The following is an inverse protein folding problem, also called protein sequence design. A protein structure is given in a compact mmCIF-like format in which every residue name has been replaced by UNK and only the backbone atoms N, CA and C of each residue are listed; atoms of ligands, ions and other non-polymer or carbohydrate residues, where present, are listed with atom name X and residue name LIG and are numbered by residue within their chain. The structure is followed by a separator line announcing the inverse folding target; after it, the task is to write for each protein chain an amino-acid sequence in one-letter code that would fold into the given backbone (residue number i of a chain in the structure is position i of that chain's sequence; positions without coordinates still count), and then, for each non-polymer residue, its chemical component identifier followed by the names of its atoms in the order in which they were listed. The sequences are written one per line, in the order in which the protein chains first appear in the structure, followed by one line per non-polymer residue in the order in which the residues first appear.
data_IF_858299633200
#
_entry.id   IF_858299633200
#
_cell.length_a   1.000
_cell.length_b   1.000
_cell.length_c   1.000
_cell.angle_alpha   90.00
_cell.angle_beta   90.00
_cell.angle_gamma   90.00
#
_symmetry.space_group_name_H-M   'P 1'
#
loop_
_entity.id
_entity.type
_entity.pdbx_description
1 polymer ?
#
# COMPACT_ATOMS: atom_id res chain seq x y z
N UNK A 1 3.67 -2.59 -1.51
CA UNK A 1 3.05 -1.11 -1.26
C UNK A 1 2.89 -0.08 -0.45
N UNK A 2 2.60 1.36 -0.59
CA UNK A 2 2.93 2.17 -0.20
C UNK A 2 1.63 2.78 0.65
N UNK A 3 1.75 3.14 2.29
CA UNK A 3 0.57 3.36 2.74
C UNK A 3 1.20 4.87 3.78
N UNK A 4 -0.07 5.86 4.15
CA UNK A 4 0.02 7.10 4.38
C UNK A 4 -0.63 6.66 5.87
N UNK A 5 0.23 7.47 6.93
CA UNK A 5 -0.78 7.42 8.15
C UNK A 5 -0.90 9.03 8.84
N UNK A 6 -2.34 8.97 9.17
CA UNK A 6 -2.15 10.63 9.84
C UNK A 6 -2.62 10.25 10.88
N UNK A 7 -2.09 10.35 12.15
CA UNK A 7 -2.58 10.08 13.51
C UNK A 7 -1.66 10.70 14.59
N UNK A 8 -2.53 11.85 15.33
CA UNK A 8 -1.63 12.45 16.42
C UNK A 8 -1.32 11.90 17.62
N UNK A 9 -1.53 10.90 18.09
CA UNK A 9 -0.81 10.23 19.04
C UNK A 9 0.44 9.07 18.85
N UNK A 10 1.56 10.10 19.29
CA UNK A 10 2.79 9.80 18.91
C UNK A 10 3.16 8.34 18.89
N UNK A 11 2.43 7.97 20.41
CA UNK A 11 3.00 6.54 20.55
C UNK A 11 2.14 5.24 19.65
N UNK A 12 1.33 5.88 19.55
CA UNK A 12 -0.10 4.54 18.36
C UNK A 12 0.95 5.02 17.54
N UNK A 13 1.06 6.22 16.37
CA UNK A 13 1.03 6.10 15.73
C UNK A 13 3.02 5.53 15.33
N UNK A 14 3.60 5.53 16.06
CA UNK A 14 4.84 4.54 16.17
C UNK A 14 4.78 3.17 15.97
N UNK A 15 3.94 2.46 16.86
CA UNK A 15 3.76 1.59 16.66
C UNK A 15 3.31 0.99 15.42
N UNK A 16 1.95 1.67 15.20
CA UNK A 16 1.00 1.41 13.79
C UNK A 16 2.14 1.48 12.59
N UNK A 17 3.10 2.44 12.50
CA UNK A 17 4.17 2.56 11.44
C UNK A 17 5.68 1.17 11.30
N UNK A 18 5.49 0.95 13.20
CA UNK A 18 6.16 -0.35 12.98
C UNK A 18 5.85 -1.14 12.29
N UNK A 19 4.50 -2.02 12.68
CA UNK A 19 3.76 -3.15 12.44
C UNK A 19 3.68 -3.13 10.98
N UNK A 20 3.68 -2.07 10.61
CA UNK A 20 3.12 -1.50 8.70
C UNK A 20 4.70 -2.14 8.24
N UNK A 21 5.53 -1.92 8.58
CA UNK A 21 6.55 -1.85 8.33
C UNK A 21 7.36 -3.38 8.34
N UNK A 22 7.04 -4.23 9.22
CA UNK A 22 7.61 -5.40 9.39
C UNK A 22 6.48 -6.50 8.46
N UNK A 23 5.15 -5.62 8.46
CA UNK A 23 4.56 -6.30 7.29
C UNK A 23 5.25 -6.21 5.98
N UNK A 24 6.25 -5.39 5.72
CA UNK A 24 6.60 -5.22 4.75
C UNK A 24 6.34 -3.53 3.39
N UNK A 25 4.91 -2.89 4.29
CA UNK A 25 4.58 -1.31 3.71
C UNK A 25 5.37 -0.73 3.48
N UNK A 26 5.67 0.64 2.87
CA UNK A 26 6.43 1.46 2.80
C UNK A 26 5.58 2.49 3.65
N UNK A 27 5.65 3.23 4.68
CA UNK A 27 4.82 4.03 5.53
C UNK A 27 5.27 5.07 5.21
N UNK A 28 4.84 6.66 5.13
CA UNK A 28 4.80 7.73 4.98
C UNK A 28 3.55 8.03 6.43
N UNK A 29 4.07 9.42 7.13
CA UNK A 29 3.57 9.77 8.46
C UNK A 29 3.46 10.57 8.68
N UNK A 30 1.91 11.52 9.66
CA UNK A 30 2.32 12.47 10.69
C UNK A 30 1.50 13.11 11.30
N UNK A 31 1.11 13.85 11.67
CA UNK A 31 0.88 14.35 13.58
C UNK A 31 -0.10 15.02 13.62
N UNK A 32 -0.89 15.73 12.52
CA UNK A 32 -1.76 16.50 12.03
C UNK A 32 -2.18 16.52 10.70
N UNK A 33 -3.56 16.98 10.83
CA UNK A 33 -4.78 16.63 9.17
C UNK A 33 -3.71 18.02 8.38
N UNK A 34 -3.96 19.07 9.18
CA UNK A 34 -3.17 19.74 7.66
C UNK A 34 -1.74 19.42 7.22
N UNK A 35 -0.97 19.06 8.27
CA UNK A 35 0.46 18.30 7.15
C UNK A 35 0.25 16.74 6.10
N UNK A 36 -0.97 16.18 6.74
CA UNK A 36 -1.25 15.32 6.03
C UNK A 36 -2.08 15.81 4.33
N UNK A 37 -2.84 16.66 4.23
CA UNK A 37 -3.27 17.46 3.14
C UNK A 37 -2.11 18.00 2.40
N UNK A 38 -0.83 18.65 2.81
CA UNK A 38 0.26 19.28 1.77
C UNK A 38 1.10 17.54 1.12
N UNK A 39 1.08 16.58 2.28
CA UNK A 39 1.66 15.53 2.01
C UNK A 39 1.01 14.80 0.54
N UNK A 40 -0.45 14.60 1.13
CA UNK A 40 -1.22 13.89 -0.14
C UNK A 40 -1.59 14.69 -1.16
N UNK A 41 -1.23 15.94 -1.03
CA UNK A 41 -1.82 16.73 -2.16
C UNK A 41 -0.14 16.36 -3.76
N UNK A 42 1.11 15.92 -2.87
CA UNK A 42 2.10 16.03 -3.93
C UNK A 42 2.45 14.44 -3.88
N UNK A 43 1.83 13.37 -3.38
CA UNK A 43 2.43 12.05 -3.65
C UNK A 43 1.04 11.34 -3.50
N UNK A 44 1.47 9.87 -4.18
CA UNK A 44 0.34 9.25 -4.43
C UNK A 44 0.74 8.07 -3.57
N UNK A 45 -0.16 7.21 -2.96
CA UNK A 45 -0.44 6.07 -1.79
C UNK A 45 -1.68 5.14 -2.59
N UNK A 46 -1.25 3.94 -1.78
CA UNK A 46 -2.31 2.72 -2.31
C UNK A 46 -3.22 2.69 -1.27
N UNK A 47 -3.12 3.25 -0.14
CA UNK A 47 -3.97 3.29 0.90
C UNK A 47 -3.52 4.45 1.57
N UNK A 48 -4.82 5.06 2.37
CA UNK A 48 -4.47 6.11 3.44
C UNK A 48 -5.52 5.56 4.91
N UNK A 49 -4.47 5.84 6.13
CA UNK A 49 -4.87 5.75 7.42
C UNK A 49 -5.31 7.01 7.85
N UNK A 50 -6.42 7.33 8.29
CA UNK A 50 -6.39 8.62 8.82
C UNK A 50 -7.10 8.71 10.39
N UNK A 51 -6.86 9.07 11.55
CA UNK A 51 -7.15 9.37 12.81
C UNK A 51 -8.34 10.21 12.17
N UNK A 52 -9.74 9.91 13.09
CA UNK A 52 -10.87 11.16 13.07
C UNK A 52 -10.46 12.71 13.06
N UNK A 53 -10.08 12.38 15.20
CA UNK A 53 -9.73 13.29 15.66
C UNK A 53 -8.08 14.18 15.78
N UNK A 54 -7.79 14.81 14.89
CA UNK A 54 -6.33 15.16 14.97
C UNK A 54 -6.69 16.83 14.50
N UNK A 55 -5.14 17.92 15.19
CA UNK A 55 -5.25 18.66 15.34
C UNK A 55 -4.92 19.71 13.86
N UNK A 56 -5.49 21.16 13.78
CA UNK A 56 -5.38 21.61 12.74
C UNK A 56 -6.07 21.53 12.06
N UNK A 57 -6.93 20.05 11.14
CA UNK A 57 -7.77 19.76 10.73
C UNK A 57 -8.09 18.38 10.82
N UNK A 58 -9.31 17.93 11.22
CA UNK A 58 -9.83 16.32 11.35
C UNK A 58 -9.81 15.67 10.12
N UNK A 59 -9.99 14.36 10.61
CA UNK A 59 -9.64 13.11 8.91
C UNK A 59 -10.62 13.37 8.10
N UNK A 60 -11.92 13.62 8.36
CA UNK A 60 -12.86 13.97 7.20
C UNK A 60 -12.46 15.38 6.55
N UNK A 61 -12.16 16.21 6.93
CA UNK A 61 -11.09 17.30 6.45
C UNK A 61 -10.34 17.11 5.16
N UNK A 62 -9.46 15.91 5.79
CA UNK A 62 -8.67 15.33 5.25
C UNK A 62 -8.47 14.51 3.96
N UNK A 63 -10.14 13.77 4.09
CA UNK A 63 -11.02 13.35 3.12
C UNK A 63 -11.11 13.54 2.02
N UNK A 64 -11.88 14.62 2.73
CA UNK A 64 -12.64 15.72 1.26
C UNK A 64 -11.73 16.17 0.46
N UNK A 65 -10.32 16.71 1.30
CA UNK A 65 -9.33 17.51 0.55
C UNK A 65 -8.67 16.36 -1.05
N UNK A 66 -9.10 15.06 -0.66
CA UNK A 66 -8.03 14.39 -1.11
C UNK A 66 -9.15 13.72 -2.44
N UNK A 67 -10.80 14.05 -1.75
CA UNK A 67 -11.61 13.53 -3.06
C UNK A 67 -11.42 14.71 -3.96
N UNK A 68 -11.37 16.14 -3.22
CA UNK A 68 -11.27 17.27 -4.43
C UNK A 68 -9.94 17.49 -5.02
N UNK A 69 -9.45 16.95 -4.91
CA UNK A 69 -7.91 16.61 -5.65
C UNK A 69 -8.05 15.18 -6.87
N UNK A 70 -9.44 14.56 -6.69
CA UNK A 70 -9.76 13.67 -7.49
C UNK A 70 -9.05 12.41 -7.25
N UNK A 71 -8.65 11.95 -6.16
CA UNK A 71 -7.48 10.86 -5.95
C UNK A 71 -8.45 9.65 -5.68
N UNK A 72 -8.82 8.53 -5.62
CA UNK A 72 -9.71 7.78 -5.32
C UNK A 72 -9.32 6.61 -4.44
N UNK A 73 -8.02 6.97 -3.86
CA UNK A 73 -7.07 6.47 -2.45
C UNK A 73 -7.62 5.95 -1.72
N UNK A 74 -7.87 4.04 -1.69
CA UNK A 74 -8.48 4.13 -0.47
C UNK A 74 -8.64 4.42 1.08
N UNK A 75 -9.29 5.15 2.09
CA UNK A 75 -9.07 5.62 3.14
C UNK A 75 -9.83 4.66 4.30
N UNK A 76 -8.96 4.45 5.22
CA UNK A 76 -8.74 3.85 6.34
C UNK A 76 -9.46 5.18 7.42
N UNK A 77 -10.78 4.61 8.03
CA UNK A 77 -10.67 5.99 9.14
C UNK A 77 -10.40 5.10 10.71
N UNK A 78 -9.28 5.66 11.73
CA UNK A 78 -9.23 5.60 13.07
C UNK A 78 -10.17 6.09 13.75
N UNK A 79 -11.37 5.60 14.76
CA UNK A 79 -12.69 6.18 15.27
C UNK A 79 -12.48 6.03 16.84
N UNK A 80 -12.64 6.46 17.80
CA UNK A 80 -13.09 6.73 19.14
C UNK A 80 -14.87 5.84 19.06
N UNK A 81 -14.95 4.43 20.39
CA UNK A 81 -16.01 3.42 20.16
C UNK A 81 -17.68 4.58 20.08
N UNK A 82 -17.45 6.05 20.13
CA UNK A 82 -18.86 6.51 20.58
C UNK A 82 -19.23 7.33 19.38
N UNK A 83 -18.77 6.98 18.65
CA UNK A 83 -18.71 7.74 17.24
C UNK A 83 -19.49 6.74 16.13
N UNK A 84 -20.90 6.53 16.33
CA UNK A 84 -21.94 5.74 15.49
C UNK A 84 -22.65 6.97 14.53
N UNK A 85 -22.49 8.27 15.10
CA UNK A 85 -22.91 9.39 14.37
C UNK A 85 -21.48 9.68 13.12
N UNK A 86 -20.54 9.20 13.33
CA UNK A 86 -19.44 9.82 12.66
C UNK A 86 -19.28 8.63 11.37
N UNK A 87 -19.51 7.60 12.43
CA UNK A 87 -19.48 6.50 11.25
C UNK A 87 -20.29 6.46 9.61
N UNK A 88 -21.77 7.18 10.28
CA UNK A 88 -22.86 7.08 9.22
C UNK A 88 -21.84 8.51 8.35
N UNK A 89 -21.63 9.57 8.85
CA UNK A 89 -21.47 10.73 8.03
C UNK A 89 -20.47 10.27 7.54
N UNK A 90 -19.12 9.34 7.63
CA UNK A 90 -17.87 8.89 6.98
C UNK A 90 -18.17 7.69 5.61
N UNK A 91 -19.20 7.24 5.75
CA UNK A 91 -19.39 6.49 4.56
C UNK A 91 -20.48 6.92 3.61
N UNK A 92 -21.15 8.17 3.98
CA UNK A 92 -21.51 9.01 3.12
C UNK A 92 -20.17 9.96 2.61
N UNK A 93 -19.34 10.39 2.79
CA UNK A 93 -17.86 10.93 2.99
C UNK A 93 -17.07 10.28 1.86
N UNK A 94 -17.06 9.08 1.63
CA UNK A 94 -16.43 8.48 0.45
C UNK A 94 -14.78 7.59 1.10
N UNK A 95 -15.08 7.62 2.64
CA UNK A 95 -14.61 6.68 3.17
C UNK A 95 -14.97 4.77 2.78
N UNK A 96 -13.52 4.27 2.63
CA UNK A 96 -14.07 2.51 2.25
C UNK A 96 -14.03 1.96 3.65
N UNK A 97 -13.70 2.42 5.05
CA UNK A 97 -13.71 1.46 6.27
C UNK A 97 -13.27 1.96 7.21
N UNK A 98 -13.64 1.70 8.33
CA UNK A 98 -13.68 2.25 9.56
C UNK A 98 -12.89 0.77 10.76
N UNK A 99 -12.18 1.66 11.72
CA UNK A 99 -11.11 0.91 12.54
C UNK A 99 -11.60 1.33 13.75
N UNK A 100 -12.40 0.67 14.92
CA UNK A 100 -12.84 1.26 16.30
C UNK A 100 -11.50 0.94 17.05
N UNK A 101 -10.91 1.74 18.22
CA UNK A 101 -9.91 2.20 18.79
C UNK A 101 -10.87 1.57 20.27
N UNK A 102 -10.06 0.82 20.94
CA UNK A 102 -8.44 -0.20 20.76
C UNK A 102 -8.83 -0.97 20.06
N UNK A 103 -8.28 -1.29 18.87
CA UNK A 103 -8.34 -2.54 17.42
C UNK A 103 -6.78 -3.40 17.67
N UNK A 104 -6.83 -4.84 17.29
CA UNK A 104 -5.48 -5.06 16.65
C UNK A 104 -4.85 -5.23 15.45
N UNK A 105 -3.88 -5.06 15.76
CA UNK A 105 -2.94 -5.10 14.59
C UNK A 105 -3.06 -6.16 13.57
N UNK A 106 -3.40 -7.20 13.55
CA UNK A 106 -4.07 -8.17 12.97
C UNK A 106 -5.56 -7.61 12.42
N UNK A 107 -6.43 -6.74 12.65
CA UNK A 107 -7.43 -6.53 12.27
C UNK A 107 -7.08 -5.44 11.50
N UNK A 108 -6.28 -4.46 11.79
CA UNK A 108 -5.75 -3.11 10.61
C UNK A 108 -5.17 -3.97 9.12
N UNK A 109 -4.29 -4.79 9.58
CA UNK A 109 -3.52 -5.56 8.56
C UNK A 109 -4.50 -6.12 7.80
N UNK A 110 -5.93 -6.81 8.34
CA UNK A 110 -6.52 -7.63 7.41
C UNK A 110 -7.27 -6.32 6.76
N UNK A 111 -7.84 -5.38 7.08
CA UNK A 111 -9.07 -4.44 6.50
C UNK A 111 -8.32 -3.58 5.25
N UNK A 112 -6.61 -3.29 5.86
CA UNK A 112 -5.63 -3.17 4.85
C UNK A 112 -5.70 -3.53 3.69
N UNK A 113 -5.48 -4.62 3.83
CA UNK A 113 -5.21 -5.50 2.40
C UNK A 113 -6.41 -5.89 1.80
N UNK A 114 -7.56 -6.05 2.04
CA UNK A 114 -9.13 -5.59 1.80
C UNK A 114 -9.74 -4.56 0.96
N UNK A 115 -9.13 -3.71 1.51
CA UNK A 115 -9.13 -2.01 0.79
C UNK A 115 -8.62 -1.80 -0.67
N UNK A 116 -6.91 -2.62 -0.13
CA UNK A 116 -6.09 -2.52 -1.28
C UNK A 116 -6.30 -3.41 -2.79
N UNK A 117 -6.65 -5.08 -2.21
CA UNK A 117 -7.24 -5.60 -3.13
C UNK A 117 -8.70 -4.94 -3.91
N UNK A 118 -9.62 -4.26 -3.34
CA UNK A 118 -10.61 -3.97 -3.91
C UNK A 118 -10.22 -2.60 -4.64
N UNK A 119 -9.58 -1.94 -4.62
CA UNK A 119 -9.32 -0.62 -5.47
C UNK A 119 -8.47 -1.42 -6.88
N UNK A 120 -7.64 -2.40 -6.30
CA UNK A 120 -7.54 -2.99 -8.05
C UNK A 120 -8.38 -4.14 -8.23
N UNK A 121 -9.32 -4.17 -8.28
CA UNK A 121 -10.60 -5.33 -8.77
C UNK A 121 -10.40 -6.28 -8.14
N UNK A 122 -9.42 -7.16 -7.98
CA UNK A 122 -8.87 -8.53 -7.13
C UNK A 122 -10.09 -8.57 -5.66
N UNK A 123 -10.34 -9.66 -5.54
CA UNK A 123 -11.27 -10.28 -4.24
C UNK A 123 -10.59 -11.24 -3.79
N UNK A 124 -9.77 -12.35 -4.34
CA UNK A 124 -9.42 -13.28 -3.95
C UNK A 124 -8.16 -12.55 -3.16
N UNK A 125 -7.35 -13.77 -2.03
CA UNK A 125 -6.75 -13.46 -1.04
C UNK A 125 -5.08 -14.00 -1.51
N UNK A 126 -5.40 -14.82 -2.42
CA UNK A 126 -4.28 -15.24 -3.37
C UNK A 126 -4.20 -14.54 -4.64
N UNK A 127 -2.96 -13.66 -5.04
CA UNK A 127 -2.79 -13.55 -7.09
C UNK A 127 -2.19 -14.55 -7.79
N UNK A 128 -2.90 -15.31 -8.82
CA UNK A 128 -1.85 -15.73 -9.62
C UNK A 128 -2.02 -15.33 -11.29
N UNK A 129 -0.74 -15.44 -11.27
CA UNK A 129 0.02 -15.94 -12.82
C UNK A 129 0.54 -16.26 -13.66
N UNK A 130 0.11 -17.23 -14.37
CA UNK A 130 0.37 -18.74 -14.78
C UNK A 130 0.04 -19.52 -13.97
N UNK A 131 1.64 -20.07 -13.41
CA UNK A 131 2.39 -21.16 -12.06
C UNK A 131 2.36 -20.24 -11.10
N UNK A 132 2.25 -19.13 -11.56
CA UNK A 132 3.52 -18.35 -9.65
C UNK A 132 1.83 -18.05 -8.77
N UNK A 133 1.93 -18.22 -7.74
CA UNK A 133 1.15 -17.60 -6.96
C UNK A 133 1.68 -16.90 -5.60
N UNK A 134 0.99 -16.09 -5.02
CA UNK A 134 1.23 -15.23 -4.10
C UNK A 134 0.61 -14.91 -3.15
N UNK A 135 0.21 -15.50 -1.98
CA UNK A 135 -0.61 -15.07 -0.71
C UNK A 135 -0.46 -13.78 -0.33
N UNK A 136 -1.28 -13.17 -0.39
CA UNK A 136 -1.22 -12.14 0.46
C UNK A 136 -1.36 -12.24 1.96
N UNK A 137 -2.05 -12.97 2.51
CA UNK A 137 -2.41 -13.19 4.16
C UNK A 137 -1.18 -13.82 4.35
N UNK A 138 -0.18 -14.76 4.09
CA UNK A 138 0.86 -15.52 4.63
C UNK A 138 2.35 -14.62 4.21
N UNK A 139 2.16 -14.26 3.10
CA UNK A 139 3.25 -13.28 2.19
C UNK A 139 3.94 -14.97 1.26
N UNK A 140 2.99 -15.74 1.26
CA UNK A 140 3.98 -16.96 0.48
C UNK A 140 3.73 -16.69 -0.86
N UNK A 141 4.82 -17.01 -1.62
CA UNK A 141 5.07 -17.17 -3.12
C UNK A 141 5.47 -18.22 -3.42
N UNK A 142 4.59 -18.68 -4.46
CA UNK A 142 4.79 -20.37 -5.10
C UNK A 142 5.30 -20.24 -6.96
N UNK A 143 5.78 -21.02 -7.03
CA UNK A 143 6.39 -21.07 -8.89
C UNK A 143 6.19 -22.50 -9.11
N UNK A 144 5.58 -22.78 -9.89
CA UNK A 144 5.66 -24.65 -10.55
C UNK A 144 5.32 -25.68 -9.15
N UNK A 145 4.78 -25.39 -8.09
CA UNK A 145 4.54 -26.10 -7.53
C UNK A 145 5.73 -25.89 -6.34
N UNK A 146 6.60 -25.05 -6.07
CA UNK A 146 7.80 -24.98 -5.35
C UNK A 146 7.59 -23.00 -4.22
N UNK A 147 8.17 -23.26 -3.41
CA UNK A 147 8.07 -22.30 -2.48
C UNK A 147 9.25 -20.90 -3.12
N UNK A 148 9.11 -19.93 -3.15
CA UNK A 148 9.95 -18.96 -3.39
C UNK A 148 10.30 -18.06 -2.25
N UNK A 149 11.58 -17.70 -1.31
CA UNK A 149 11.55 -16.80 -0.93
C UNK A 149 11.92 -15.69 -0.80
N UNK A 150 11.36 -14.19 -0.82
CA UNK A 150 11.52 -13.46 -0.77
C UNK A 150 11.84 -12.46 0.48
N UNK A 151 12.84 -11.66 -0.11
CA UNK A 151 12.84 -10.24 0.98
C UNK A 151 11.80 -9.52 0.70
N UNK A 152 12.04 -8.65 1.97
CA UNK A 152 10.19 -7.90 1.95
C UNK A 152 10.17 -6.84 0.91
N UNK A 153 11.48 -6.17 -0.20
CA UNK A 153 10.97 -5.69 -0.73
C UNK A 153 11.00 -5.96 -2.11
N UNK A 154 11.43 -7.39 -2.47
CA UNK A 154 11.41 -8.00 -3.28
C UNK A 154 9.84 -8.59 -3.14
N UNK A 155 9.22 -8.45 -2.29
CA UNK A 155 8.03 -9.04 -2.05
C UNK A 155 7.07 -8.53 -2.33
N UNK A 156 7.21 -6.88 -1.76
CA UNK A 156 6.53 -5.61 -2.04
C UNK A 156 6.39 -5.70 -3.31
N UNK A 157 7.37 -5.72 -4.14
CA UNK A 157 7.35 -5.69 -5.71
C UNK A 157 6.68 -6.35 -6.89
N UNK A 158 6.98 -7.38 -6.06
CA UNK A 158 6.35 -8.65 -6.88
C UNK A 158 4.96 -9.06 -6.48
N UNK A 159 4.26 -8.61 -5.58
CA UNK A 159 3.16 -7.94 -5.15
C UNK A 159 2.31 -6.75 -6.11
N UNK A 160 3.34 -5.93 -6.17
CA UNK A 160 2.55 -4.28 -6.87
C UNK A 160 2.66 -4.84 -8.58
N UNK A 161 3.43 -5.62 -9.01
CA UNK A 161 3.51 -6.02 -9.97
C UNK A 161 2.17 -7.18 -10.69
N UNK A 162 1.75 -8.00 -9.69
CA UNK A 162 0.68 -8.89 -9.99
C UNK A 162 -0.26 -8.16 -9.22
N UNK A 163 -0.74 -6.97 -8.75
CA UNK A 163 -1.46 -6.23 -8.84
C UNK A 163 -2.31 -5.63 -10.35
N UNK A 164 -0.94 -5.39 -11.16
CA UNK A 164 -1.06 -4.41 -12.34
C UNK A 164 -0.23 -5.64 -13.43
N UNK A 165 -0.98 -6.38 -12.97
CA UNK A 165 -0.97 -7.26 -14.36
C UNK A 165 -1.27 -7.02 -15.69
N UNK A 166 -0.46 -6.94 -16.52
CA UNK A 166 -0.80 -6.70 -18.08
C UNK A 166 -0.16 -4.99 -18.17
N UNK A 167 -0.16 -4.42 -17.65
CA UNK A 167 0.13 -2.74 -17.29
C UNK A 167 1.56 -2.74 -17.51
N UNK A 168 1.91 -1.69 -18.15
CA UNK A 168 3.74 -1.10 -18.39
C UNK A 168 4.13 -0.15 -16.93
N UNK A 169 4.92 -0.55 -16.41
CA UNK A 169 5.10 -0.35 -15.00
C UNK A 169 6.22 0.55 -15.35
N UNK A 170 6.34 2.05 -15.09
CA UNK A 170 7.62 2.94 -15.44
C UNK A 170 8.30 2.37 -14.08
N UNK A 171 9.56 3.07 -13.90
CA UNK A 171 10.72 2.80 -12.67
C UNK A 171 10.21 4.03 -11.96
N UNK A 172 9.41 5.06 -11.74
CA UNK A 172 8.94 5.75 -11.29
C UNK A 172 7.83 5.37 -10.22
N UNK A 173 6.77 4.75 -11.17
CA UNK A 173 5.86 3.93 -10.48
C UNK A 173 6.58 3.47 -9.46
N UNK A 174 7.07 1.88 -9.84
CA UNK A 174 7.81 0.95 -9.21
C UNK A 174 8.29 1.78 -7.96
N UNK A 175 9.40 3.08 -7.97
CA UNK A 175 9.76 3.48 -6.86
C UNK A 175 8.76 4.00 -6.31
N UNK A 176 7.33 5.07 -6.10
CA UNK A 176 6.92 5.41 -5.41
C UNK A 176 5.75 4.44 -4.64
N UNK A 177 5.82 3.06 -5.05
CA UNK A 177 4.96 2.33 -4.73
C UNK A 177 6.02 1.61 -3.74
N UNK A 178 6.85 1.49 -3.44
CA UNK A 178 7.89 0.11 -3.12
C UNK A 178 8.69 0.68 -1.76
N UNK A 179 9.24 1.71 -2.47
CA UNK A 179 10.11 2.92 -1.02
C UNK A 179 9.09 4.07 -0.53
N UNK A 180 9.36 4.73 0.40
CA UNK A 180 9.10 5.89 1.24
C UNK A 180 9.65 7.00 0.85
N UNK A 181 9.16 8.36 0.98
CA UNK A 181 9.61 9.82 0.60
C UNK A 181 11.19 9.57 1.14
N UNK A 182 11.53 9.57 2.24
CA UNK A 182 12.90 9.73 2.84
C UNK A 182 13.64 8.67 2.07
N UNK A 183 13.46 8.00 1.15
CA UNK A 183 14.28 7.11 0.62
C UNK A 183 15.20 8.14 -0.46
N UNK A 184 16.42 8.67 -0.24
CA UNK A 184 17.51 9.14 -0.69
C UNK A 184 18.37 7.75 -2.12
N UNK A 185 17.85 6.93 -2.36
CA UNK A 185 18.05 5.70 -3.38
C UNK A 185 18.36 6.19 -4.68
N UNK A 186 19.44 5.89 -5.10
CA UNK A 186 19.85 5.93 -6.90
C UNK A 186 18.80 5.47 -7.31
N UNK A 187 18.99 5.79 -8.82
CA UNK A 187 17.60 5.44 -9.98
C UNK A 187 17.88 3.75 -10.37
N UNK A 188 19.05 3.50 -9.92
CA UNK A 188 19.25 2.04 -10.26
C UNK A 188 19.00 0.81 -9.04
N UNK A 189 18.09 1.22 -8.22
CA UNK A 189 17.97 0.45 -7.17
C UNK A 189 16.73 -0.70 -7.66
N UNK A 190 15.55 -0.04 -8.49
CA UNK A 190 14.39 -0.77 -8.89
C UNK A 190 15.03 -1.42 -9.86
N UNK A 191 16.30 -1.30 -11.08
CA UNK A 191 16.88 -2.12 -11.88
C UNK A 191 17.33 -3.99 -11.15
N UNK A 192 18.02 -3.28 -9.85
CA UNK A 192 18.60 -4.32 -9.00
C UNK A 192 17.71 -5.25 -8.50
N UNK A 193 16.53 -4.88 -7.79
CA UNK A 193 15.62 -5.41 -7.76
C UNK A 193 14.67 -6.14 -8.80
N UNK A 194 14.67 -6.01 -9.52
CA UNK A 194 14.13 -6.73 -11.03
C UNK A 194 15.00 -7.50 -11.61
N UNK A 195 16.10 -7.65 -11.34
CA UNK A 195 17.21 -8.55 -11.24
C UNK A 195 17.20 -9.52 -10.26
N UNK A 196 16.97 -9.42 -9.28
CA UNK A 196 16.61 -10.59 -8.14
C UNK A 196 15.39 -11.12 -8.32
N UNK A 197 14.47 -10.30 -8.59
CA UNK A 197 13.45 -11.23 -8.45
C UNK A 197 13.29 -11.87 -10.08
N UNK A 198 13.77 -11.40 -11.08
CA UNK A 198 13.92 -12.60 -12.13
C UNK A 198 14.55 -13.60 -12.23
N UNK A 199 15.65 -13.69 -11.30
CA UNK A 199 16.15 -14.73 -10.83
C UNK A 199 15.57 -15.65 -10.11
N UNK A 200 14.95 -15.24 -9.31
CA UNK A 200 14.22 -15.87 -8.16
C UNK A 200 12.91 -16.04 -9.06
N UNK A 201 12.31 -15.71 -9.89
CA UNK A 201 10.62 -16.08 -10.50
C UNK A 201 10.81 -17.01 -11.45
N UNK A 202 11.96 -16.17 -12.27
CA UNK A 202 12.21 -16.44 -14.12
C UNK A 202 13.18 -17.48 -14.21
N UNK A 203 14.37 -18.13 -13.29
CA UNK A 203 15.24 -18.46 -13.22
C UNK A 203 15.04 -20.26 -13.24
N UNK A 204 15.34 -20.65 -14.10
CA UNK A 204 15.15 -22.51 -14.84
C UNK A 204 13.48 -22.29 -14.78
N UNK A 205 12.15 -22.00 -15.54
CA UNK A 205 11.27 -21.38 -16.04
C UNK A 205 11.15 -20.65 -17.66
N UNK A 206 10.92 -21.67 -18.68
CA UNK A 206 10.58 -21.23 -20.31
C UNK A 206 10.30 -20.14 -20.01
N UNK A 207 9.02 -19.36 -19.38
CA UNK A 207 8.18 -18.73 -19.67
C UNK A 207 8.34 -17.67 -18.43
N UNK A 208 8.77 -16.47 -19.10
CA UNK A 208 9.09 -15.35 -18.50
C UNK A 208 7.88 -14.95 -18.11
N UNK A 209 8.01 -13.96 -16.54
CA UNK A 209 6.49 -13.55 -16.17
C UNK A 209 6.87 -11.82 -16.06
N UNK A 210 8.04 -11.69 -15.94
CA UNK A 210 8.73 -10.24 -15.64
C UNK A 210 9.63 -9.92 -16.85
N UNK A 211 8.46 -9.24 -17.69
CA UNK A 211 8.98 -8.86 -19.12
C UNK A 211 9.69 -6.87 -19.08
N UNK A 212 11.22 -7.14 -19.35
CA UNK A 212 11.06 -5.79 -19.57
C UNK A 212 10.94 -5.25 -20.59
N UNK A 213 10.50 -3.89 -21.24
CA UNK A 213 10.57 -3.09 -22.72
C UNK A 213 11.54 -2.66 -22.61
N UNK A 214 12.13 -2.64 -24.12
CA UNK A 214 13.26 -1.87 -24.36
C UNK A 214 12.60 -0.36 -24.22
N UNK A 215 13.71 0.65 -23.74
CA UNK A 215 13.15 2.15 -24.14
C UNK A 215 12.78 2.47 -25.40
N UNK A 216 11.48 2.92 -25.27
CA UNK A 216 10.69 3.47 -26.53
C UNK A 216 11.76 4.66 -26.80
N UNK A 217 12.23 3.99 -28.05
CA UNK A 217 12.69 5.63 -29.46
C UNK A 217 12.07 6.93 -29.19
N UNK A 218 12.05 8.03 -28.47
CA UNK A 218 10.88 9.13 -28.93
C UNK A 218 11.73 9.95 -29.95
#
# INVERSE_FOLDING_TARGET
MRIFLAEDEQDLNAIIVQKLTEDGYSVDHCFDGRTAIDILSCTEYDAVILDIMMPKADGFTVLRALRGMGKTTPVLFLTAKDAVSDRVKGLDSGANDYLVKPFSFEELSARLRAMMRGSFGVTDNVLHIADLSLDCTSHRVMRGGKEITLSAKEYAMLEYFMYNQGRVLSREMIEDHVWNFDYEGGTNVVDVYISYLRKKIDGGYDKKLIVLLPPMLQ
#
